data_IF_761539547682
#
_entry.id   IF_761539547682
#
_cell.length_a   1.000
_cell.length_b   1.000
_cell.length_c   1.000
_cell.angle_alpha   90.00
_cell.angle_beta   90.00
_cell.angle_gamma   90.00
#
_symmetry.space_group_name_H-M   'P 1'
#
loop_
_entity.id
_entity.type
_entity.pdbx_description
1 polymer ?
#
# COMPACT_ATOMS: atom_id res chain seq x y z
N UNK A 1 -7.32 -23.83 23.03
CA UNK A 1 -5.79 -22.84 23.44
C UNK A 1 -6.29 -21.82 23.78
N UNK A 2 -5.93 -20.83 24.52
CA UNK A 2 -5.81 -19.63 25.00
C UNK A 2 -5.18 -18.60 24.26
N UNK A 3 -5.67 -17.99 23.74
CA UNK A 3 -4.86 -16.87 22.90
C UNK A 3 -4.22 -15.85 23.80
N UNK A 4 -2.93 -15.80 23.98
CA UNK A 4 -2.11 -14.66 25.01
C UNK A 4 -2.75 -12.74 24.55
N UNK A 5 -3.32 -12.73 25.66
CA UNK A 5 -3.59 -11.21 26.13
C UNK A 5 -2.34 -10.41 26.29
N UNK A 6 -2.26 -9.52 25.79
CA UNK A 6 -1.06 -8.26 25.81
C UNK A 6 -1.31 -7.87 27.47
N UNK A 7 -0.02 -8.18 27.96
CA UNK A 7 0.15 -7.53 29.37
C UNK A 7 0.01 -6.24 29.74
N UNK A 8 -0.56 -6.00 30.59
CA UNK A 8 -0.53 -4.24 31.07
C UNK A 8 0.15 -3.95 32.55
N UNK A 9 1.12 -3.02 32.21
CA UNK A 9 2.31 -2.16 33.67
C UNK A 9 3.97 -2.56 32.89
N UNK A 10 3.81 -1.62 32.01
CA UNK A 10 5.31 -1.33 32.42
C UNK A 10 5.94 0.44 31.20
N UNK A 11 6.60 1.16 31.54
CA UNK A 11 6.90 2.43 31.00
C UNK A 11 8.28 1.39 29.84
N UNK A 12 7.59 1.65 28.74
CA UNK A 12 8.08 1.01 27.39
C UNK A 12 8.14 1.64 26.24
N UNK A 13 8.62 2.57 25.33
CA UNK A 13 8.65 2.43 23.88
C UNK A 13 8.75 1.07 23.31
N UNK A 14 7.74 0.41 23.19
CA UNK A 14 7.68 -0.86 23.01
C UNK A 14 7.50 -1.15 21.17
N UNK A 15 8.02 -1.69 20.41
CA UNK A 15 8.31 -1.73 19.23
C UNK A 15 7.67 -2.61 18.85
N UNK A 16 5.94 -2.69 18.46
CA UNK A 16 5.48 -3.52 17.16
C UNK A 16 6.13 -3.81 16.18
N UNK A 17 6.27 -4.96 15.36
CA UNK A 17 6.59 -5.25 14.52
C UNK A 17 5.17 -5.92 13.60
N UNK A 18 4.53 -5.50 12.87
CA UNK A 18 3.67 -6.08 12.19
C UNK A 18 3.44 -6.01 10.58
N UNK A 19 2.91 -6.62 10.34
CA UNK A 19 2.81 -6.72 8.78
C UNK A 19 1.67 -5.91 7.62
N UNK A 20 1.95 -5.35 7.17
CA UNK A 20 0.10 -4.78 6.37
C UNK A 20 0.07 -5.50 5.32
N UNK A 21 -1.17 -6.13 4.75
CA UNK A 21 -1.71 -6.06 3.48
C UNK A 21 -1.22 -7.58 3.39
N UNK A 22 -0.86 -8.41 4.63
CA UNK A 22 -0.60 -9.74 4.14
C UNK A 22 -1.80 -10.74 3.44
N UNK A 23 -1.10 -11.66 2.35
CA UNK A 23 -1.94 -12.52 1.55
C UNK A 23 -1.50 -14.19 2.24
N UNK A 24 -1.85 -13.98 3.27
CA UNK A 24 -1.48 -15.36 4.11
C UNK A 24 -0.18 -15.27 5.17
N UNK A 25 0.70 -16.18 5.87
CA UNK A 25 1.49 -15.91 6.61
C UNK A 25 3.33 -16.10 5.82
N UNK A 26 3.46 -15.12 6.80
CA UNK A 26 4.94 -14.31 6.24
C UNK A 26 4.77 -13.76 4.56
N UNK A 27 3.75 -13.66 4.58
CA UNK A 27 3.15 -12.08 3.00
C UNK A 27 3.32 -10.88 3.84
N UNK A 28 2.87 -9.78 3.12
CA UNK A 28 2.99 -8.32 3.54
C UNK A 28 3.38 -7.39 3.37
N UNK A 29 3.54 -6.08 4.22
CA UNK A 29 4.74 -5.26 3.42
C UNK A 29 5.35 -4.75 5.62
N UNK A 30 5.93 -5.61 5.78
CA UNK A 30 6.17 -4.95 7.53
C UNK A 30 6.68 -3.27 7.52
N UNK A 31 6.12 -3.41 9.04
CA UNK A 31 6.12 -1.78 9.41
C UNK A 31 6.47 -1.91 11.41
N UNK A 32 7.25 -1.32 11.60
CA UNK A 32 7.66 -0.83 13.11
C UNK A 32 6.76 -0.04 13.57
N UNK A 33 6.01 -0.42 14.51
CA UNK A 33 4.99 0.67 15.27
C UNK A 33 5.36 0.79 16.09
N UNK A 34 5.26 2.31 17.09
CA UNK A 34 5.52 2.42 18.40
C UNK A 34 4.50 3.49 18.84
N UNK A 35 3.80 2.94 19.58
CA UNK A 35 2.05 3.74 19.96
C UNK A 35 2.52 5.12 20.90
N UNK A 36 3.34 4.71 21.78
CA UNK A 36 3.61 6.07 22.96
C UNK A 36 5.39 6.30 22.03
N UNK A 37 5.28 7.15 21.21
CA UNK A 37 6.66 8.07 20.96
C UNK A 37 6.67 9.58 21.66
N UNK A 38 5.72 9.71 22.14
CA UNK A 38 5.43 10.95 22.82
C UNK A 38 6.92 11.53 23.56
N UNK A 39 7.91 10.87 23.97
CA UNK A 39 9.22 11.14 24.91
C UNK A 39 10.33 10.65 24.28
N UNK A 40 10.06 10.98 22.67
CA UNK A 40 11.48 10.06 22.21
C UNK A 40 11.88 11.62 21.31
N UNK A 41 13.07 12.11 21.01
CA UNK A 41 13.58 13.09 20.13
C UNK A 41 13.52 12.26 18.46
N UNK A 42 13.96 13.05 17.61
CA UNK A 42 14.39 12.84 16.25
C UNK A 42 15.60 12.04 15.83
N UNK A 43 16.40 11.87 17.20
CA UNK A 43 17.53 11.08 17.10
C UNK A 43 16.95 9.10 17.47
N UNK A 44 16.28 9.31 18.46
CA UNK A 44 16.20 8.75 19.05
C UNK A 44 15.16 7.45 17.89
N UNK A 45 13.93 8.57 17.60
CA UNK A 45 13.27 7.70 16.54
C UNK A 45 14.31 6.92 15.11
N UNK A 46 15.00 8.08 14.78
CA UNK A 46 16.07 7.39 13.44
C UNK A 46 16.79 6.39 14.22
N UNK A 47 17.63 6.19 15.63
CA UNK A 47 17.77 5.17 16.04
C UNK A 47 17.16 3.76 15.83
N UNK A 48 15.70 4.05 16.51
CA UNK A 48 14.78 2.93 16.34
C UNK A 48 14.31 2.16 15.28
N UNK A 49 14.20 3.13 14.19
CA UNK A 49 13.71 3.08 12.60
C UNK A 49 15.20 2.44 12.19
N UNK A 50 16.27 2.27 12.33
CA UNK A 50 17.33 1.85 11.77
C UNK A 50 17.60 0.65 12.71
N UNK A 51 17.60 -0.03 13.67
CA UNK A 51 17.40 -1.12 14.62
C UNK A 51 16.12 -2.33 14.23
N UNK A 52 15.02 -1.25 13.90
CA UNK A 52 13.84 -2.23 13.27
C UNK A 52 13.91 -2.86 11.87
N UNK A 53 14.91 -2.32 11.13
CA UNK A 53 15.61 -2.45 9.84
C UNK A 53 14.60 -2.58 8.60
N UNK A 54 13.02 -2.44 9.05
CA UNK A 54 12.22 -2.62 7.53
C UNK A 54 12.22 -0.67 7.10
N UNK A 55 11.43 -1.12 5.88
CA UNK A 55 11.15 0.16 4.83
C UNK A 55 11.09 1.08 5.97
N UNK A 56 9.61 1.79 6.33
CA UNK A 56 9.38 2.19 7.26
C UNK A 56 9.07 1.90 8.84
N UNK A 57 9.30 2.70 10.04
CA UNK A 57 8.48 2.70 11.19
C UNK A 57 7.56 4.10 11.33
N UNK A 58 6.32 3.91 12.15
CA UNK A 58 5.73 5.00 12.52
C UNK A 58 5.56 4.83 13.96
N UNK A 59 5.81 6.44 14.29
CA UNK A 59 5.75 6.92 15.64
C UNK A 59 4.43 8.09 16.00
N UNK A 60 3.62 7.48 16.83
CA UNK A 60 3.10 7.93 17.65
C UNK A 60 3.45 8.88 18.50
N UNK A 61 3.49 10.38 18.57
CA UNK A 61 4.33 11.30 19.29
C UNK A 61 2.88 12.16 20.09
N UNK A 62 1.82 12.28 19.13
CA UNK A 62 0.74 12.32 20.18
C UNK A 62 -0.41 11.51 19.86
N UNK A 63 -0.62 10.66 21.00
CA UNK A 63 -1.70 9.56 21.05
C UNK A 63 -3.07 10.17 21.46
N UNK A 64 -3.18 11.16 21.34
CA UNK A 64 -4.85 11.86 21.57
C UNK A 64 -4.60 13.67 21.48
N UNK A 65 -4.36 14.27 20.53
CA UNK A 65 -4.35 15.40 20.04
C UNK A 65 -5.71 16.57 20.19
N UNK A 66 -5.38 17.41 20.94
CA UNK A 66 -6.89 18.28 21.45
C UNK A 66 -7.39 17.63 22.72
N UNK A 67 -7.51 16.18 23.42
CA UNK A 67 -7.89 15.35 24.13
C UNK A 67 -8.99 14.20 23.43
N UNK A 68 -9.02 14.04 22.14
CA UNK A 68 -9.54 13.02 20.82
C UNK A 68 -8.47 12.03 20.90
N UNK A 69 -8.38 10.73 21.59
CA UNK A 69 -8.24 9.69 21.41
C UNK A 69 -8.17 8.90 19.58
N UNK A 70 -9.25 9.10 19.29
CA UNK A 70 -9.34 9.35 17.82
C UNK A 70 -8.32 10.03 16.85
N UNK A 71 -7.82 10.78 17.40
CA UNK A 71 -7.10 11.86 16.68
C UNK A 71 -5.31 11.80 17.12
N UNK A 72 -4.49 11.22 16.21
CA UNK A 72 -2.91 11.15 16.87
C UNK A 72 -2.07 11.73 16.00
N UNK A 73 -0.93 12.43 16.20
CA UNK A 73 -0.01 12.72 15.84
C UNK A 73 0.48 11.60 15.47
N UNK A 74 1.35 11.18 13.93
CA UNK A 74 2.33 9.97 13.42
C UNK A 74 3.38 10.21 12.80
N UNK A 75 4.55 10.49 13.20
CA UNK A 75 5.79 10.52 12.15
C UNK A 75 6.15 9.17 11.84
N UNK A 76 6.85 9.10 10.59
CA UNK A 76 7.50 7.88 9.59
C UNK A 76 9.08 7.94 9.28
N UNK A 77 9.62 7.06 10.25
CA UNK A 77 11.19 7.18 9.73
C UNK A 77 11.55 5.78 8.94
N UNK A 78 12.24 6.03 7.77
CA UNK A 78 13.11 4.87 6.87
C UNK A 78 14.57 4.26 8.15
N UNK A 79 15.20 3.81 7.83
CA UNK A 79 16.73 3.08 8.28
C UNK A 79 17.45 4.30 8.44
N UNK A 80 17.25 5.40 7.60
CA UNK A 80 18.49 6.56 7.41
C UNK A 80 17.92 7.94 7.68
N UNK A 81 16.51 7.99 7.30
CA UNK A 81 15.97 9.26 7.43
C UNK A 81 14.28 9.20 7.63
N UNK A 82 13.56 10.71 8.09
CA UNK A 82 12.68 11.02 8.08
C UNK A 82 11.96 10.58 6.98
N UNK A 83 10.59 10.30 6.67
CA UNK A 83 10.01 10.20 5.50
C UNK A 83 8.27 10.84 5.84
N UNK A 84 7.73 11.68 4.70
CA UNK A 84 6.58 12.76 5.13
C UNK A 84 5.62 11.58 5.44
N UNK A 85 5.43 11.09 4.32
CA UNK A 85 4.40 9.84 4.90
C UNK A 85 4.89 8.27 4.24
N UNK A 86 4.20 7.25 5.14
CA UNK A 86 4.11 6.09 4.70
C UNK A 86 3.03 5.17 4.66
N UNK A 87 2.05 4.79 3.51
CA UNK A 87 0.35 4.09 3.86
C UNK A 87 0.47 3.15 4.93
N UNK A 88 1.58 1.73 4.33
CA UNK A 88 1.18 0.77 4.81
C UNK A 88 1.43 0.67 6.57
N UNK A 89 2.33 1.80 6.60
CA UNK A 89 2.59 1.67 8.06
C UNK A 89 1.65 2.93 8.77
N UNK A 90 0.93 3.31 8.31
CA UNK A 90 -0.29 4.07 8.30
C UNK A 90 -1.42 2.87 9.00
N UNK A 91 -1.56 2.17 8.03
CA UNK A 91 -2.41 0.85 7.93
C UNK A 91 -2.31 0.06 9.23
N UNK A 92 -0.90 -0.14 9.54
CA UNK A 92 -0.35 -0.88 10.43
C UNK A 92 -0.12 -0.52 11.66
N UNK A 93 0.08 0.62 11.76
CA UNK A 93 -0.44 1.87 12.97
C UNK A 93 -1.91 1.68 13.48
N UNK A 94 -3.16 1.92 12.69
CA UNK A 94 -4.39 1.99 12.68
C UNK A 94 -5.19 1.09 13.26
N UNK A 95 -5.13 -0.38 12.46
CA UNK A 95 -5.44 -1.55 13.35
C UNK A 95 -4.33 -1.59 14.48
N UNK A 96 -3.51 -1.67 14.92
CA UNK A 96 -2.56 -1.43 16.35
C UNK A 96 -3.28 -0.36 17.36
N UNK A 97 -4.12 0.35 16.77
CA UNK A 97 -4.54 1.42 17.82
C UNK A 97 -6.35 1.02 17.88
N UNK A 98 -7.00 0.38 16.72
CA UNK A 98 -8.27 -0.16 16.74
C UNK A 98 -8.06 -1.41 17.56
N UNK A 99 -6.73 -2.04 18.01
CA UNK A 99 -7.04 -3.00 18.65
C UNK A 99 -7.08 -2.91 19.97
N UNK A 100 -6.38 -1.50 20.70
CA UNK A 100 -6.75 -1.35 22.22
C UNK A 100 -7.77 -0.29 22.01
N UNK A 101 -8.88 0.34 20.96
CA UNK A 101 -9.32 1.48 21.43
C UNK A 101 -10.54 1.01 20.87
N UNK A 102 -11.10 0.19 20.24
CA UNK A 102 -11.79 -0.39 19.74
C UNK A 102 -11.86 -0.04 17.67
N UNK A 103 -12.73 -0.59 17.02
CA UNK A 103 -12.59 -0.31 15.52
C UNK A 103 -13.82 1.63 15.15
N UNK A 104 -13.18 2.28 14.46
CA UNK A 104 -13.83 3.55 13.96
C UNK A 104 -13.11 4.66 13.43
N UNK A 105 -13.25 5.70 13.05
CA UNK A 105 -12.50 6.67 12.66
C UNK A 105 -11.11 6.97 13.13
N UNK A 106 -9.62 6.97 12.63
CA UNK A 106 -8.67 7.45 13.39
C UNK A 106 -8.63 8.92 12.37
N UNK A 107 -7.92 9.98 12.81
CA UNK A 107 -7.48 11.17 12.41
C UNK A 107 -5.72 11.10 12.76
N UNK A 108 -5.05 10.65 11.29
CA UNK A 108 -3.40 11.16 11.55
C UNK A 108 -2.89 12.45 11.29
N UNK A 109 -2.32 13.24 11.95
CA UNK A 109 -1.84 14.42 11.84
C UNK A 109 -0.14 14.10 11.25
N UNK A 110 -0.10 14.08 9.80
CA UNK A 110 1.06 13.82 9.42
C UNK A 110 1.61 14.80 8.39
N UNK A 111 2.96 15.01 7.67
CA UNK A 111 3.58 16.11 7.51
C UNK A 111 3.42 16.10 6.30
N UNK A 112 2.20 15.16 5.56
CA UNK A 112 1.86 15.88 4.57
C UNK A 112 0.06 16.09 4.57
N UNK A 113 -0.29 15.95 5.50
CA UNK A 113 -1.47 17.26 6.25
C UNK A 113 -2.36 15.74 6.96
N UNK A 114 -3.61 16.07 7.11
CA UNK A 114 -4.35 15.41 8.37
C UNK A 114 -4.36 13.86 7.30
N UNK A 115 -4.64 12.64 7.44
CA UNK A 115 -5.23 11.40 6.88
C UNK A 115 -6.38 10.65 7.81
N UNK A 116 -7.14 10.45 7.22
CA UNK A 116 -8.34 9.41 8.02
C UNK A 116 -8.35 8.09 7.47
N UNK A 117 -8.24 7.75 8.59
CA UNK A 117 -8.24 5.66 8.69
C UNK A 117 -9.37 5.65 8.98
N UNK A 118 -9.83 4.67 8.33
CA UNK A 118 -11.64 4.18 8.67
C UNK A 118 -11.13 2.65 9.22
N UNK A 119 -11.35 2.19 10.83
CA UNK A 119 -11.18 1.02 10.60
C UNK A 119 -12.75 0.35 11.25
N UNK A 120 -12.44 -1.11 10.68
CA UNK A 120 -13.48 -2.23 10.74
C UNK A 120 -13.35 -3.42 11.63
N UNK A 121 -14.35 -3.75 11.84
CA UNK A 121 -14.35 -5.55 12.47
C UNK A 121 -15.08 -6.56 10.97
N UNK A 122 -14.07 -7.49 11.08
CA UNK A 122 -14.39 -8.06 9.73
C UNK A 122 -14.37 -9.43 9.94
N UNK A 123 -15.65 -10.40 10.00
CA UNK A 123 -15.87 -11.68 10.08
C UNK A 123 -14.68 -12.60 9.20
N UNK A 124 -14.13 -13.30 9.56
CA UNK A 124 -13.34 -14.14 8.81
C UNK A 124 -13.60 -15.54 9.04
N UNK A 125 -13.22 -16.29 8.26
CA UNK A 125 -13.93 -17.60 7.82
C UNK A 125 -13.60 -18.66 9.27
N UNK A 126 -14.39 -19.22 10.35
CA UNK A 126 -14.00 -19.80 10.94
C UNK A 126 -14.55 -19.31 12.55
N UNK A 127 -15.60 -18.24 12.70
CA UNK A 127 -16.19 -17.34 13.53
C UNK A 127 -15.13 -16.50 14.21
N UNK A 128 -13.86 -16.43 13.46
CA UNK A 128 -13.27 -15.24 14.07
C UNK A 128 -13.45 -14.00 13.25
N UNK A 129 -12.93 -12.96 13.66
CA UNK A 129 -12.61 -11.63 13.41
C UNK A 129 -11.40 -10.57 13.24
N UNK A 130 -11.33 -10.25 11.91
CA UNK A 130 -10.08 -9.38 11.73
C UNK A 130 -10.44 -7.59 11.68
N UNK A 131 -9.11 -7.04 12.31
CA UNK A 131 -9.33 -5.73 11.76
C UNK A 131 -8.64 -5.61 10.46
N UNK A 132 -9.59 -4.73 9.68
CA UNK A 132 -9.47 -3.76 8.22
C UNK A 132 -9.60 -2.85 8.90
N UNK A 133 -8.32 -1.45 8.47
CA UNK A 133 -8.21 -0.12 7.99
C UNK A 133 -7.98 0.25 6.32
N UNK A 134 -8.78 1.36 6.47
CA UNK A 134 -8.81 1.29 5.04
C UNK A 134 -8.56 3.04 5.11
N UNK A 135 -7.88 3.32 3.54
CA UNK A 135 -7.64 5.20 4.02
C UNK A 135 -8.35 5.69 2.42
N UNK A 136 -8.77 6.65 2.22
CA UNK A 136 -8.91 7.23 0.56
C UNK A 136 -7.97 8.42 0.25
N UNK A 137 -7.58 7.92 -0.52
CA UNK A 137 -6.46 8.98 -1.65
C UNK A 137 -6.96 10.62 -1.80
N UNK A 138 -6.11 11.20 -1.74
CA UNK A 138 -6.45 12.53 -2.36
C UNK A 138 -7.14 12.56 -3.75
N UNK A 139 -7.68 13.56 -4.45
CA UNK A 139 -8.37 13.33 -5.42
C UNK A 139 -7.23 13.16 -6.88
N UNK A 140 -7.37 11.72 -7.56
CA UNK A 140 -6.73 11.47 -8.69
C UNK A 140 -6.23 12.44 -9.67
N UNK A 141 -5.03 12.05 -9.96
CA UNK A 141 -5.28 12.33 -11.64
C UNK A 141 -4.46 11.47 -12.64
N UNK A 142 -4.64 11.84 -13.81
CA UNK A 142 -3.88 10.87 -14.64
C UNK A 142 -3.28 11.74 -15.83
N UNK A 143 -2.71 11.59 -16.68
CA UNK A 143 -1.93 12.44 -17.79
C UNK A 143 -1.06 10.56 -18.64
N UNK A 144 -1.33 10.57 -19.81
CA UNK A 144 -0.58 10.50 -20.96
C UNK A 144 1.12 10.25 -20.73
N UNK A 145 1.81 9.14 -20.50
CA UNK A 145 3.11 8.72 -20.83
C UNK A 145 3.52 8.95 -22.10
N UNK A 146 4.58 10.17 -21.78
CA UNK A 146 5.18 10.68 -23.13
C UNK A 146 6.09 9.77 -23.99
N UNK A 147 5.81 9.31 -25.53
CA UNK A 147 6.04 8.31 -26.12
C UNK A 147 7.74 8.11 -25.79
N UNK A 148 8.65 9.15 -25.73
CA UNK A 148 9.75 8.76 -25.53
C UNK A 148 10.50 8.08 -23.91
N UNK A 149 9.43 8.66 -23.05
CA UNK A 149 9.97 8.48 -21.98
C UNK A 149 9.81 6.94 -21.69
N UNK A 150 8.38 6.72 -22.44
CA UNK A 150 7.74 5.27 -22.09
C UNK A 150 8.30 4.18 -22.73
N UNK A 151 8.91 4.56 -24.15
CA UNK A 151 10.21 3.38 -24.88
C UNK A 151 11.17 3.43 -23.83
N UNK A 152 12.14 4.41 -23.23
CA UNK A 152 12.77 4.30 -22.39
C UNK A 152 12.54 3.53 -21.22
N UNK A 153 11.73 3.98 -20.58
CA UNK A 153 10.91 2.76 -19.23
C UNK A 153 11.15 1.43 -19.89
N UNK A 154 10.24 1.38 -20.96
CA UNK A 154 10.09 -0.39 -21.46
C UNK A 154 11.42 -0.99 -22.02
N UNK A 155 12.32 -0.02 -22.28
CA UNK A 155 13.84 -0.75 -22.17
C UNK A 155 14.41 -1.01 -21.58
N UNK A 156 14.55 -0.17 -20.21
CA UNK A 156 14.58 -0.55 -18.99
C UNK A 156 14.67 -1.50 -18.16
N UNK A 157 13.28 -1.98 -18.50
CA UNK A 157 12.20 -2.77 -17.91
C UNK A 157 12.23 -4.07 -18.51
N UNK A 158 13.30 -4.34 -19.86
CA UNK A 158 13.38 -5.51 -20.75
C UNK A 158 12.26 -6.16 -21.23
N UNK A 159 11.46 -5.33 -21.47
CA UNK A 159 9.89 -5.12 -22.57
C UNK A 159 10.13 -5.17 -23.53
N UNK A 160 9.86 -6.14 -24.88
CA UNK A 160 9.26 -5.50 -26.25
C UNK A 160 8.05 -5.18 -26.31
N UNK A 161 7.46 -4.20 -27.42
CA UNK A 161 6.33 -3.64 -27.65
C UNK A 161 5.66 -4.34 -27.64
N UNK A 162 5.37 -5.66 -27.87
CA UNK A 162 4.55 -6.68 -28.29
C UNK A 162 4.20 -7.36 -26.92
N UNK A 163 4.99 -7.15 -25.62
CA UNK A 163 4.68 -7.27 -24.51
C UNK A 163 3.41 -6.90 -23.66
N UNK A 164 3.66 -5.80 -24.45
CA UNK A 164 2.00 -4.48 -23.62
C UNK A 164 1.29 -4.96 -23.87
N UNK A 165 0.04 -4.76 -22.78
CA UNK A 165 -1.55 -5.13 -23.54
C UNK A 165 -1.51 -3.79 -24.24
N UNK A 166 -1.70 -4.03 -25.76
CA UNK A 166 -2.39 -2.99 -26.32
C UNK A 166 -4.00 -2.09 -25.50
N UNK A 167 -4.85 -2.61 -24.62
CA UNK A 167 -6.03 -2.20 -24.33
C UNK A 167 -5.39 -0.86 -23.03
N UNK A 168 -4.69 -1.10 -22.78
CA UNK A 168 -3.83 -0.04 -21.64
C UNK A 168 -2.86 0.84 -21.83
N UNK A 169 -3.47 1.64 -22.43
CA UNK A 169 -2.55 2.96 -22.99
C UNK A 169 -1.41 3.16 -21.94
N UNK A 170 0.25 3.46 -21.87
CA UNK A 170 1.07 3.67 -20.71
C UNK A 170 0.60 5.56 -20.69
N UNK A 171 0.64 5.46 -19.17
CA UNK A 171 0.34 6.68 -18.60
C UNK A 171 0.62 6.59 -17.10
N UNK A 172 0.75 8.04 -16.68
CA UNK A 172 1.06 8.27 -15.45
C UNK A 172 0.17 8.80 -14.33
N UNK A 173 -0.39 7.83 -13.02
CA UNK A 173 -1.26 7.86 -12.54
C UNK A 173 -1.39 8.54 -11.08
N UNK A 174 -1.72 9.31 -10.29
CA UNK A 174 -1.49 9.95 -9.41
C UNK A 174 -2.81 9.57 -8.21
N UNK A 175 -2.22 9.76 -6.67
CA UNK A 175 -3.26 8.82 -6.11
C UNK A 175 -2.46 9.42 -4.33
N UNK A 176 -1.75 10.69 -4.29
CA UNK A 176 -0.48 11.13 -3.17
C UNK A 176 0.67 10.83 -4.12
N UNK A 177 1.23 10.27 -4.72
CA UNK A 177 2.47 9.57 -5.03
C UNK A 177 1.95 9.26 -6.53
N UNK A 178 3.04 9.81 -7.70
CA UNK A 178 3.17 9.64 -9.07
C UNK A 178 3.73 8.16 -9.60
N UNK A 179 2.77 7.14 -10.56
CA UNK A 179 3.01 5.90 -10.72
C UNK A 179 2.80 6.20 -12.04
N UNK A 180 4.26 6.10 -12.86
CA UNK A 180 3.51 5.35 -14.07
C UNK A 180 2.97 3.66 -14.02
N UNK A 181 1.82 3.35 -15.44
CA UNK A 181 1.39 2.54 -15.31
C UNK A 181 1.61 1.81 -16.99
N UNK A 182 2.30 0.61 -16.80
CA UNK A 182 2.74 -0.33 -17.25
C UNK A 182 1.68 -1.88 -17.59
N UNK A 183 1.29 -1.92 -18.49
CA UNK A 183 0.39 -3.28 -18.23
C UNK A 183 1.27 -4.36 -19.42
N UNK A 184 1.18 -5.45 -19.14
CA UNK A 184 1.68 -6.60 -19.86
C UNK A 184 0.65 -7.45 -19.95
N UNK A 185 0.33 -8.29 -21.24
CA UNK A 185 -0.24 -8.88 -22.01
C UNK A 185 -0.45 -10.01 -21.56
N UNK A 186 0.78 -10.84 -20.88
CA UNK A 186 0.43 -12.34 -20.50
C UNK A 186 1.54 -12.24 -18.58
N UNK A 187 0.61 -13.05 -18.00
CA UNK A 187 1.51 -13.32 -16.75
C UNK A 187 3.07 -14.35 -16.81
N UNK A 188 3.27 -14.88 -18.10
CA UNK A 188 4.32 -15.20 -18.65
C UNK A 188 5.52 -14.39 -18.77
N UNK A 189 5.03 -13.07 -19.38
CA UNK A 189 5.55 -11.84 -19.58
C UNK A 189 6.09 -11.13 -17.97
N UNK A 190 5.17 -10.89 -17.27
CA UNK A 190 4.48 -10.32 -15.75
C UNK A 190 6.07 -10.83 -14.82
N UNK A 191 5.82 -12.07 -15.18
CA UNK A 191 7.03 -13.05 -13.88
C UNK A 191 8.42 -13.35 -14.83
N UNK A 192 8.60 -12.88 -15.85
CA UNK A 192 9.69 -13.08 -16.53
C UNK A 192 10.48 -11.93 -16.94
N UNK A 193 9.89 -10.30 -16.75
CA UNK A 193 10.36 -9.22 -17.48
C UNK A 193 11.53 -9.01 -16.07
N UNK A 194 12.71 -8.60 -16.57
CA UNK A 194 13.75 -8.26 -15.82
C UNK A 194 14.17 -6.58 -16.10
N UNK A 195 15.15 -5.99 -14.64
CA UNK A 195 14.93 -4.65 -15.34
C UNK A 195 16.36 -4.02 -14.58
N UNK A 196 17.22 -3.28 -14.89
CA UNK A 196 18.29 -2.60 -13.87
C UNK A 196 18.26 -1.46 -13.10
N UNK A 197 17.28 -2.23 -11.84
CA UNK A 197 17.57 -1.37 -10.58
C UNK A 197 17.68 0.41 -10.70
N UNK A 198 19.40 0.49 -10.92
CA UNK A 198 20.19 1.42 -10.85
C UNK A 198 19.24 2.75 -11.79
N UNK A 199 19.13 2.13 -13.49
CA UNK A 199 19.01 2.63 -14.29
C UNK A 199 17.36 2.94 -14.61
N UNK A 200 16.55 2.42 -13.82
CA UNK A 200 15.33 3.03 -13.20
C UNK A 200 15.11 3.79 -12.73
N UNK A 201 15.73 3.55 -11.47
CA UNK A 201 15.64 4.75 -10.48
C UNK A 201 16.44 6.06 -10.90
N UNK A 202 17.17 6.46 -11.68
CA UNK A 202 17.52 7.33 -12.27
C UNK A 202 16.82 8.15 -13.66
N UNK A 203 15.84 7.12 -14.22
CA UNK A 203 14.63 7.61 -14.78
C UNK A 203 13.69 8.16 -13.70
N UNK A 204 13.58 7.39 -12.79
CA UNK A 204 12.26 8.31 -11.71
C UNK A 204 12.95 9.16 -11.10
N UNK A 205 14.00 9.48 -10.79
CA UNK A 205 14.66 10.51 -10.38
C UNK A 205 14.87 11.96 -11.56
N UNK A 206 14.64 11.56 -12.43
CA UNK A 206 14.43 12.60 -13.81
C UNK A 206 12.94 12.93 -14.20
N UNK A 207 12.22 11.92 -13.90
CA UNK A 207 10.78 12.20 -14.37
C UNK A 207 9.99 12.91 -13.32
N UNK A 208 10.65 12.85 -11.73
CA UNK A 208 9.91 12.94 -10.27
C UNK A 208 9.08 11.97 -9.79
N UNK A 209 9.14 10.87 -10.35
CA UNK A 209 8.31 9.98 -9.89
C UNK A 209 8.63 9.44 -8.67
N UNK A 210 8.44 10.15 -7.36
CA UNK A 210 8.66 9.96 -6.06
C UNK A 210 7.59 8.48 -5.39
N UNK A 211 6.68 8.11 -6.16
CA UNK A 211 6.11 6.79 -6.14
C UNK A 211 7.16 5.61 -7.20
N UNK A 212 6.02 4.29 -7.43
CA UNK A 212 6.73 3.24 -8.01
C UNK A 212 6.51 3.19 -9.29
N UNK A 213 7.09 2.73 -10.04
CA UNK A 213 6.88 2.09 -11.40
C UNK A 213 5.75 0.43 -11.27
N UNK A 214 4.88 1.08 -11.67
CA UNK A 214 3.57 0.16 -11.94
C UNK A 214 3.62 -0.77 -12.31
N UNK A 215 3.86 -1.64 -12.57
CA UNK A 215 3.48 -3.19 -13.99
C UNK A 215 2.52 -4.28 -13.24
N UNK A 216 1.47 -4.34 -14.30
CA UNK A 216 0.21 -4.59 -14.10
C UNK A 216 0.00 -5.90 -15.00
N UNK A 217 -0.61 -7.25 -14.69
CA UNK A 217 -1.13 -8.03 -15.70
C UNK A 217 -2.71 -8.77 -15.30
N UNK A 218 -3.31 -8.46 -16.03
CA UNK A 218 -4.95 -8.87 -16.00
C UNK A 218 -4.90 -10.18 -16.66
N UNK A 219 -4.29 -10.98 -17.27
CA UNK A 219 -4.93 -12.44 -17.76
C UNK A 219 -5.56 -13.15 -16.91
N UNK A 220 -6.34 -13.69 -17.42
CA UNK A 220 -7.58 -14.61 -16.35
C UNK A 220 -8.56 -13.45 -15.18
N UNK A 221 -8.42 -12.35 -15.34
CA UNK A 221 -9.36 -11.82 -14.98
C UNK A 221 -10.35 -10.72 -16.12
N UNK A 222 -11.65 -11.06 -15.51
CA UNK A 222 -12.42 -10.13 -16.66
C UNK A 222 -12.91 -8.86 -16.01
N UNK A 223 -12.72 -7.73 -16.31
CA UNK A 223 -13.07 -6.70 -15.40
C UNK A 223 -14.17 -5.92 -15.84
N UNK A 224 -15.21 -6.77 -16.62
CA UNK A 224 -16.31 -6.29 -17.20
C UNK A 224 -17.16 -6.96 -16.20
N UNK A 225 -17.16 -8.08 -16.36
CA UNK A 225 -17.93 -9.39 -15.67
C UNK A 225 -17.57 -9.63 -14.28
N UNK A 226 -16.63 -9.13 -13.63
CA UNK A 226 -15.92 -9.98 -12.59
C UNK A 226 -16.47 -8.60 -11.49
N UNK A 227 -17.13 -7.22 -11.87
CA UNK A 227 -16.55 -6.00 -10.95
C UNK A 227 -18.07 -5.42 -10.32
N UNK A 228 -19.17 -6.26 -11.38
CA UNK A 228 -20.42 -6.40 -10.69
C UNK A 228 -20.89 -6.93 -9.94
N UNK A 229 -20.10 -7.95 -9.59
CA UNK A 229 -20.71 -8.59 -8.25
C UNK A 229 -19.82 -8.42 -6.78
N UNK A 230 -18.79 -8.11 -7.27
CA UNK A 230 -17.90 -7.56 -6.34
C UNK A 230 -18.30 -6.50 -4.99
N UNK A 231 -19.25 -4.93 -5.85
CA UNK A 231 -19.55 -4.32 -4.92
C UNK A 231 -20.51 -4.63 -3.61
N UNK A 232 -21.70 -6.07 -4.21
CA UNK A 232 -22.28 -6.42 -2.98
C UNK A 232 -21.68 -7.19 -1.53
N UNK A 233 -20.29 -7.41 -1.82
CA UNK A 233 -19.71 -8.36 -0.87
C UNK A 233 -18.64 -7.30 -0.24
N UNK A 234 -19.47 -6.58 0.37
CA UNK A 234 -18.90 -5.69 2.05
C UNK A 234 -18.39 -6.30 2.61
N UNK A 235 -17.15 -6.95 2.74
CA UNK A 235 -16.64 -8.18 4.21
C UNK A 235 -15.44 -8.52 3.81
N UNK A 236 -15.36 -9.55 2.70
CA UNK A 236 -14.56 -10.59 2.64
C UNK A 236 -13.04 -9.58 1.31
N UNK A 237 -12.40 -10.06 1.35
CA UNK A 237 -11.10 -9.82 0.25
C UNK A 237 -11.30 -11.14 -0.87
N UNK A 238 -11.72 -12.24 -0.03
CA UNK A 238 -11.33 -13.24 -0.87
C UNK A 238 -12.46 -13.23 -2.24
N UNK A 239 -12.25 -13.54 -3.15
CA UNK A 239 -12.68 -13.82 -4.07
C UNK A 239 -13.02 -12.58 -5.11
N UNK A 240 -12.17 -11.68 -4.48
CA UNK A 240 -12.27 -10.24 -5.20
C UNK A 240 -11.34 -10.69 -6.68
N UNK A 241 -11.93 -10.30 -8.06
CA UNK A 241 -11.08 -10.07 -9.22
C UNK A 241 -9.79 -9.53 -8.70
N UNK A 242 -8.28 -9.93 -9.15
CA UNK A 242 -7.23 -9.53 -8.60
C UNK A 242 -6.41 -9.33 -9.83
N UNK A 243 -5.93 -8.11 -10.20
CA UNK A 243 -5.00 -7.54 -10.93
C UNK A 243 -3.62 -7.76 -10.06
N UNK A 244 -2.81 -8.68 -10.58
CA UNK A 244 -1.25 -8.69 -10.64
C UNK A 244 -0.69 -7.74 -10.56
N UNK A 245 0.45 -7.44 -9.85
CA UNK A 245 1.35 -6.28 -9.68
C UNK A 245 2.34 -6.43 -8.98
N UNK A 246 3.30 -5.36 -9.83
CA UNK A 246 5.27 -5.56 -9.69
C UNK A 246 5.12 -3.56 -9.20
N UNK A 247 5.51 -3.64 -8.15
CA UNK A 247 5.83 -1.90 -7.84
C UNK A 247 7.29 -1.93 -7.98
N UNK A 248 8.30 -1.51 -9.07
CA UNK A 248 9.47 -1.54 -8.94
C UNK A 248 9.57 -0.25 -7.82
N UNK A 249 10.49 0.15 -7.39
CA UNK A 249 10.97 0.90 -6.18
C UNK A 249 12.34 0.51 -5.65
N UNK A 250 13.54 1.17 -6.85
CA UNK A 250 14.95 0.96 -6.36
C UNK A 250 15.07 2.19 -5.43
N UNK A 251 15.38 1.72 -3.88
CA UNK A 251 15.66 2.79 -2.89
C UNK A 251 16.70 1.45 -1.88
N UNK A 252 18.28 2.49 -1.61
CA UNK A 252 18.78 1.16 -0.93
C UNK A 252 18.71 -0.27 -1.73
N UNK A 253 18.69 -0.95 -0.73
CA UNK A 253 18.85 -2.20 -0.87
C UNK A 253 16.92 -3.08 -1.54
N UNK A 254 16.37 -1.82 -1.49
CA UNK A 254 15.02 -2.54 -2.14
C UNK A 254 15.02 -2.13 -3.35
N UNK A 255 14.43 -3.33 -4.29
CA UNK A 255 14.51 -3.33 -5.70
C UNK A 255 12.82 -2.91 -6.04
N UNK A 256 12.14 -3.59 -5.18
CA UNK A 256 10.63 -3.66 -5.38
C UNK A 256 9.41 -3.78 -4.04
N UNK A 257 8.80 -3.28 -3.96
CA UNK A 257 8.15 -3.11 -2.79
C UNK A 257 6.72 -3.88 -2.53
N UNK A 258 6.88 -4.02 -1.46
CA UNK A 258 5.94 -5.96 -1.34
C UNK A 258 4.58 -5.68 -1.26
N UNK A 259 4.11 -4.43 -1.24
CA UNK A 259 2.61 -3.65 -0.97
C UNK A 259 2.54 -2.12 -1.31
N UNK A 260 2.31 -1.73 -1.96
CA UNK A 260 2.56 -0.12 -2.37
C UNK A 260 0.93 0.25 -2.44
N UNK A 261 0.04 0.81 -1.45
CA UNK A 261 -1.32 1.29 -1.45
C UNK A 261 -1.73 2.39 -2.35
N UNK A 262 -0.80 3.62 -2.42
CA UNK A 262 -0.72 4.35 -3.85
C UNK A 262 -0.86 4.25 -4.40
N UNK A 263 0.20 3.02 -5.24
CA UNK A 263 -0.09 2.76 -6.24
C UNK A 263 -1.20 1.90 -6.81
N UNK A 264 -1.95 0.88 -5.76
CA UNK A 264 -2.60 0.51 -5.93
C UNK A 264 -4.19 1.72 -5.68
N UNK A 265 -4.28 2.86 -5.51
CA UNK A 265 -5.21 3.79 -5.67
C UNK A 265 -4.84 4.54 -7.05
N UNK A 266 -4.02 4.26 -7.40
CA UNK A 266 -3.02 5.14 -8.02
C UNK A 266 -3.83 3.94 -9.90
N UNK A 267 -3.79 3.28 -9.48
CA UNK A 267 -4.39 2.05 -10.36
C UNK A 267 -5.81 1.79 -10.69
N UNK A 268 -6.62 2.27 -10.11
CA UNK A 268 -7.59 2.54 -9.25
C UNK A 268 -8.40 3.70 -10.25
N UNK A 269 -7.94 4.74 -10.04
CA UNK A 269 -7.64 6.25 -10.75
C UNK A 269 -7.78 6.08 -12.44
N UNK A 270 -6.31 4.97 -12.67
CA UNK A 270 -6.28 4.54 -14.08
C UNK A 270 -7.25 4.23 -15.28
N UNK A 271 -7.73 3.21 -14.14
CA UNK A 271 -8.88 2.06 -14.74
C UNK A 271 -10.22 3.13 -15.08
N UNK A 272 -10.54 3.73 -13.95
CA UNK A 272 -11.99 4.72 -13.97
C UNK A 272 -11.45 5.71 -14.92
N UNK A 273 -10.64 6.36 -14.93
CA UNK A 273 -10.36 7.60 -16.04
C UNK A 273 -10.13 7.42 -17.59
N UNK A 274 -9.34 6.30 -17.74
CA UNK A 274 -9.43 5.51 -19.04
C UNK A 274 -10.76 4.72 -19.65
N UNK A 275 -11.72 4.63 -18.47
CA UNK A 275 -12.51 3.98 -19.23
C UNK A 275 -12.84 2.13 -19.30
N UNK A 276 -11.74 1.80 -18.40
CA UNK A 276 -11.31 0.48 -18.45
C UNK A 276 -11.91 -0.66 -17.71
N UNK A 277 -12.77 0.36 -16.72
CA UNK A 277 -13.61 -0.25 -15.57
C UNK A 277 -14.96 0.98 -15.44
N UNK A 278 -15.93 0.32 -14.89
CA UNK A 278 -17.12 1.36 -14.82
C UNK A 278 -17.48 1.56 -13.47
N UNK A 279 -17.25 2.60 -12.87
CA UNK A 279 -17.31 2.55 -11.44
C UNK A 279 -19.09 2.60 -10.79
N UNK A 280 -19.61 2.60 -9.98
CA UNK A 280 -18.23 2.23 -9.04
C UNK A 280 -18.23 0.49 -8.74
N UNK A 281 -16.91 0.59 -8.69
CA UNK A 281 -16.39 -0.46 -8.89
C UNK A 281 -15.56 -1.26 -7.53
N UNK A 282 -15.04 -2.53 -7.72
CA UNK A 282 -14.05 -3.08 -6.21
C UNK A 282 -13.27 -4.63 -6.97
N UNK A 283 -12.31 -3.91 -6.54
CA UNK A 283 -11.18 -5.27 -7.13
C UNK A 283 -10.09 -5.36 -6.19
N UNK A 284 -9.28 -6.22 -5.91
CA UNK A 284 -8.06 -6.31 -5.42
C UNK A 284 -6.48 -6.65 -6.30
N UNK A 285 -6.01 -6.18 -5.68
CA UNK A 285 -4.49 -5.73 -6.09
C UNK A 285 -3.45 -7.05 -5.43
N UNK A 286 -2.76 -8.37 -6.16
CA UNK A 286 -1.98 -9.00 -5.85
C UNK A 286 -0.52 -8.50 -6.06
N UNK A 287 0.27 -8.81 -5.08
CA UNK A 287 1.68 -7.91 -5.00
C UNK A 287 2.63 -8.74 -4.46
N UNK A 288 3.83 -8.42 -4.52
CA UNK A 288 5.01 -8.73 -3.52
C UNK A 288 5.10 -9.99 -3.80
N UNK A 289 4.67 -11.27 -4.77
CA UNK A 289 4.88 -12.56 -4.60
C UNK A 289 6.30 -12.55 -5.15
N UNK A 290 7.11 -11.47 -5.88
CA UNK A 290 8.27 -11.97 -6.76
C UNK A 290 9.55 -11.02 -5.85
N UNK A 291 9.03 -11.02 -4.86
CA UNK A 291 10.30 -10.51 -3.58
C UNK A 291 9.92 -11.18 -2.18
N UNK A 292 9.11 -12.38 -2.07
CA UNK A 292 8.48 -13.29 -1.10
C UNK A 292 7.72 -12.90 -0.22
N UNK A 293 6.73 -11.74 -0.36
CA UNK A 293 6.03 -11.13 0.54
C UNK A 293 4.60 -10.83 -0.47
N UNK A 294 4.14 -11.67 -0.36
CA UNK A 294 2.80 -11.81 -1.04
C UNK A 294 1.89 -11.37 -0.39
N UNK A 295 1.25 -10.03 -0.74
CA UNK A 295 0.10 -9.15 -0.03
C UNK A 295 -1.01 -8.90 -1.30
N UNK A 296 -2.16 -8.28 -0.75
CA UNK A 296 -3.74 -8.61 -0.97
C UNK A 296 -3.92 -7.28 -0.57
N UNK A 297 -3.66 -5.99 -1.73
CA UNK A 297 -4.83 -4.57 -1.43
C UNK A 297 -6.05 -4.74 -2.22
N UNK A 298 -7.44 -4.41 -1.01
CA UNK A 298 -8.41 -4.25 -1.75
C UNK A 298 -8.75 -3.21 -2.59
N UNK A 299 -9.26 -2.53 -3.61
CA UNK A 299 -9.97 -1.16 -4.36
C UNK A 299 -10.96 -0.83 -4.33
N UNK A 300 -11.32 0.08 -3.77
CA UNK A 300 -12.79 0.59 -3.91
C UNK A 300 -12.72 1.89 -4.66
N UNK A 301 -13.40 1.73 -6.36
CA UNK A 301 -13.36 2.71 -6.75
C UNK A 301 -14.83 3.76 -6.93
N UNK A 302 -15.24 4.86 -6.28
CA UNK A 302 -16.23 5.75 -6.72
C UNK A 302 -16.58 6.30 -7.81
N UNK A 303 -17.77 6.82 -8.31
CA UNK A 303 -17.43 7.94 -9.01
C UNK A 303 -16.94 8.89 -9.28
N UNK A 304 -16.82 9.19 -8.42
CA UNK A 304 -16.50 10.34 -7.87
C UNK A 304 -15.36 10.78 -6.88
N UNK A 305 -14.09 11.30 -6.98
CA UNK A 305 -13.59 11.60 -4.92
C UNK A 305 -12.66 10.31 -5.76
N UNK A 306 -11.60 10.43 -4.08
CA UNK A 306 -10.46 9.63 -3.96
C UNK A 306 -10.59 8.25 -3.95
N UNK A 307 -9.74 7.39 -4.50
CA UNK A 307 -10.08 5.80 -4.31
C UNK A 307 -9.57 5.70 -3.35
N UNK A 308 -10.27 4.21 -2.63
CA UNK A 308 -10.37 3.97 -1.27
C UNK A 308 -9.17 2.48 -1.33
N UNK A 309 -8.81 2.70 -0.59
CA UNK A 309 -7.60 0.99 -0.05
C UNK A 309 -7.63 0.61 0.77
N UNK A 310 -7.96 -0.80 1.67
CA UNK A 310 -8.09 -1.14 2.50
C UNK A 310 -7.37 -2.41 2.68
N UNK A 311 -6.96 -2.94 3.88
CA UNK A 311 -6.59 -4.13 4.11
C UNK A 311 -6.34 -4.67 5.54
N UNK A 312 -5.77 -5.56 6.10
CA UNK A 312 -5.57 -6.02 7.26
C UNK A 312 -3.93 -5.45 7.46
N UNK A 313 -3.34 -6.05 9.21
CA UNK A 313 -1.90 -5.98 9.68
C UNK A 313 -1.98 -7.11 10.54
N UNK A 314 -0.93 -7.75 10.70
CA UNK A 314 -1.03 -8.09 12.21
C UNK A 314 0.75 -8.49 12.35
N UNK A 315 0.31 -9.27 13.69
CA UNK A 315 1.70 -9.17 13.96
C UNK A 315 2.61 -9.76 13.73
N UNK A 316 3.87 -9.76 13.58
CA UNK A 316 5.03 -10.52 13.05
C UNK A 316 5.26 -11.22 14.74
N UNK A 317 5.34 -12.80 14.46
CA UNK A 317 5.68 -13.46 15.80
C UNK A 317 7.38 -14.15 15.42
N UNK A 318 8.31 -13.62 16.36
CA UNK A 318 9.25 -14.40 15.83
C UNK A 318 9.31 -15.76 16.71
#
# INVERSE_FOLDING_TARGET
MTVPRVPTTASSTDVLRLTAFADGPGGGNPAGVVLDASRLDDLQMQVIAAEVGYAETAFVVDGAVGGDDRVVRTRYFSPIAEVPFCGHATIATAVALADERGPGLFRFETAVGPVVIETTQVAVSGGESELRASFTSVEPRTRPLGDAVGDELRGLIALDRDDLDPAWPLAEAFAGNWHPVVAVRSLAVFDSFGFDPGAVRELMDQQGWSGTVTVVCTEGVDLDLDLAAAVATRGADAGLPAIEARNLFPVGDITEDPATGSAAAALGAYLRAGGLLAPPARFAVRQGRHVGRPSLLAVDVPVVGGITVSGTAALIVE
#
